data_IF_023088954372
#
_entry.id   IF_023088954372
#
_cell.length_a   1.000
_cell.length_b   1.000
_cell.length_c   1.000
_cell.angle_alpha   90.00
_cell.angle_beta   90.00
_cell.angle_gamma   90.00
#
_symmetry.space_group_name_H-M   'P 1'
#
loop_
_entity.id
_entity.type
_entity.pdbx_description
1 polymer ?
#
# COMPACT_ATOMS: atom_id res chain seq x y z
N UNK A 1 11.84 -27.66 -33.34
CA UNK A 1 12.97 -26.95 -32.29
C UNK A 1 12.60 -25.84 -31.51
N UNK A 2 11.75 -26.00 -30.34
CA UNK A 2 11.30 -24.78 -29.82
C UNK A 2 12.80 -24.23 -28.91
N UNK A 3 13.38 -22.96 -29.46
CA UNK A 3 14.32 -22.99 -28.12
C UNK A 3 13.60 -22.46 -27.04
N UNK A 4 13.68 -22.81 -26.32
CA UNK A 4 13.78 -22.54 -24.74
C UNK A 4 14.18 -21.85 -24.55
N UNK A 5 14.02 -20.18 -24.33
CA UNK A 5 14.56 -19.22 -22.71
C UNK A 5 14.42 -20.07 -21.90
N UNK A 6 15.36 -20.42 -21.09
CA UNK A 6 15.14 -20.65 -19.75
C UNK A 6 16.40 -19.15 -19.37
N UNK A 7 15.39 -18.43 -19.17
CA UNK A 7 16.10 -17.12 -18.50
C UNK A 7 16.02 -17.82 -17.18
N UNK A 8 16.63 -18.19 -16.29
CA UNK A 8 17.24 -18.38 -14.80
C UNK A 8 16.99 -17.05 -14.27
N UNK A 9 15.28 -16.87 -14.04
CA UNK A 9 15.43 -15.43 -12.86
C UNK A 9 16.06 -15.67 -11.58
N UNK A 10 16.46 -14.48 -11.58
CA UNK A 10 17.85 -14.12 -10.47
C UNK A 10 16.82 -14.02 -9.10
N UNK A 11 17.73 -14.48 -8.17
CA UNK A 11 17.30 -14.45 -6.61
C UNK A 11 17.02 -12.49 -6.32
N UNK A 12 15.88 -12.53 -6.15
CA UNK A 12 15.52 -11.68 -5.81
C UNK A 12 14.30 -10.60 -6.39
N UNK A 13 14.33 -11.18 -8.22
CA UNK A 13 13.56 -10.63 -8.84
C UNK A 13 12.03 -10.66 -9.17
N UNK A 14 11.49 -11.91 -8.02
CA UNK A 14 10.16 -11.83 -7.44
C UNK A 14 9.62 -11.91 -5.89
N UNK A 15 10.75 -11.43 -5.29
CA UNK A 15 10.01 -11.54 -4.06
C UNK A 15 8.76 -10.90 -3.41
N UNK A 16 8.44 -10.19 -4.36
CA UNK A 16 6.87 -9.19 -3.49
C UNK A 16 5.89 -10.41 -4.38
N UNK A 17 6.00 -9.94 -5.80
CA UNK A 17 5.51 -11.79 -6.32
C UNK A 17 4.86 -13.22 -5.69
N UNK A 18 5.30 -13.73 -5.40
CA UNK A 18 6.35 -14.82 -4.46
C UNK A 18 5.31 -14.76 -3.43
N UNK A 19 5.91 -13.41 -2.39
CA UNK A 19 5.15 -13.36 -1.34
C UNK A 19 3.37 -13.18 -1.27
N UNK A 20 2.96 -12.55 -2.15
CA UNK A 20 1.91 -12.02 -2.71
C UNK A 20 1.11 -13.05 -3.11
N UNK A 21 1.63 -13.88 -3.90
CA UNK A 21 1.04 -15.16 -4.42
C UNK A 21 0.90 -16.14 -3.70
N UNK A 22 1.87 -16.82 -2.95
CA UNK A 22 1.84 -17.39 -1.65
C UNK A 22 1.07 -17.32 -0.60
N UNK A 23 0.79 -16.12 0.31
CA UNK A 23 -0.45 -15.52 0.86
C UNK A 23 -1.55 -15.56 0.43
N UNK A 24 -2.12 -15.27 -0.85
CA UNK A 24 -3.40 -15.26 -1.12
C UNK A 24 -3.15 -16.79 -1.84
N UNK A 25 -2.29 -17.88 -2.17
CA UNK A 25 -2.71 -19.18 -2.64
C UNK A 25 -3.19 -20.02 -1.02
N UNK A 26 -2.25 -19.47 -0.08
CA UNK A 26 -2.76 -20.13 1.57
C UNK A 26 -4.06 -19.39 1.53
N UNK A 27 -4.52 -18.52 2.04
CA UNK A 27 -5.90 -17.94 2.04
C UNK A 27 -6.87 -18.37 0.97
N UNK A 28 -6.93 -19.05 -0.15
CA UNK A 28 -7.74 -19.78 -1.10
C UNK A 28 -7.70 -21.69 -0.73
N UNK A 29 -7.00 -21.79 0.18
CA UNK A 29 -6.73 -22.94 0.41
C UNK A 29 -7.51 -23.52 1.57
N UNK A 30 -7.03 -21.95 2.57
CA UNK A 30 -8.05 -22.30 4.23
C UNK A 30 -9.72 -21.89 4.09
N UNK A 31 -10.01 -21.34 3.14
CA UNK A 31 -11.43 -21.09 2.26
C UNK A 31 -11.82 -21.62 1.57
N UNK A 32 -11.03 -22.99 1.51
CA UNK A 32 -12.09 -24.04 0.57
C UNK A 32 -12.49 -23.49 -0.47
N UNK A 33 -11.73 -22.49 -1.50
CA UNK A 33 -12.22 -21.65 -2.82
C UNK A 33 -12.13 -23.20 -3.70
N UNK A 34 -12.83 -22.96 -4.47
CA UNK A 34 -12.65 -23.92 -5.68
C UNK A 34 -11.37 -23.59 -6.52
N UNK A 35 -10.51 -24.11 -6.90
CA UNK A 35 -9.33 -23.51 -8.19
C UNK A 35 -9.59 -23.65 -9.53
N UNK A 36 -11.06 -23.02 -9.95
CA UNK A 36 -11.43 -22.75 -10.97
C UNK A 36 -11.11 -21.10 -11.56
N UNK A 37 -10.81 -21.02 -12.90
CA UNK A 37 -10.26 -19.81 -12.93
C UNK A 37 -11.18 -18.68 -12.35
N UNK A 38 -12.67 -18.37 -12.62
CA UNK A 38 -13.62 -17.45 -12.47
C UNK A 38 -13.44 -17.33 -10.93
N UNK A 39 -13.15 -18.27 -9.84
CA UNK A 39 -13.36 -18.35 -8.66
C UNK A 39 -12.11 -17.65 -7.70
N UNK A 40 -10.92 -17.90 -8.39
CA UNK A 40 -9.49 -17.01 -8.26
C UNK A 40 -9.77 -15.98 -8.92
N UNK A 41 -10.10 -15.38 -10.29
CA UNK A 41 -10.38 -14.21 -10.12
C UNK A 41 -11.18 -13.26 -9.87
N UNK A 42 -12.49 -13.96 -9.28
CA UNK A 42 -13.24 -13.36 -7.94
C UNK A 42 -12.45 -12.90 -6.55
N UNK A 43 -11.79 -13.79 -6.08
CA UNK A 43 -10.94 -14.31 -4.64
C UNK A 43 -9.81 -13.09 -5.04
N UNK A 44 -9.02 -12.65 -6.10
CA UNK A 44 -8.23 -11.61 -6.53
C UNK A 44 -8.25 -10.54 -6.65
N UNK A 45 -9.44 -10.11 -6.91
CA UNK A 45 -10.73 -8.77 -7.34
C UNK A 45 -11.02 -8.27 -5.81
N UNK A 46 -11.87 -9.19 -5.15
CA UNK A 46 -12.01 -9.06 -3.44
C UNK A 46 -10.65 -8.60 -3.36
N UNK A 47 -9.65 -9.27 -3.14
CA UNK A 47 -8.40 -8.77 -2.42
C UNK A 47 -7.76 -8.14 -2.98
N UNK A 48 -7.52 -7.19 -3.85
CA UNK A 48 -7.59 -6.10 -4.52
C UNK A 48 -8.53 -5.34 -3.72
N UNK A 49 -9.87 -5.32 -3.76
CA UNK A 49 -10.72 -4.38 -3.30
C UNK A 49 -10.30 -3.78 -1.77
N UNK A 50 -10.15 -5.01 -0.94
CA UNK A 50 -9.47 -4.70 0.45
C UNK A 50 -8.57 -3.68 0.45
N UNK A 51 -7.59 -4.03 -0.78
CA UNK A 51 -6.33 -3.20 -0.72
C UNK A 51 -6.66 -1.70 -1.23
N UNK A 52 -7.93 -1.38 -2.33
CA UNK A 52 -7.94 0.14 -2.64
C UNK A 52 -8.80 0.78 -2.05
N UNK A 53 -9.96 -0.06 -0.94
CA UNK A 53 -10.86 0.26 -0.15
C UNK A 53 -9.77 0.91 1.30
N UNK A 54 -8.91 0.86 1.34
CA UNK A 54 -8.02 2.13 1.94
C UNK A 54 -7.90 2.66 1.13
N UNK A 55 -8.99 3.99 1.24
CA UNK A 55 -8.47 4.88 0.14
C UNK A 55 -6.91 5.13 0.54
N UNK A 56 -5.95 5.12 -0.36
CA UNK A 56 -4.46 5.01 -0.55
C UNK A 56 -4.37 6.98 -0.53
N UNK A 57 -4.42 7.39 0.58
CA UNK A 57 -4.26 8.58 1.71
C UNK A 57 -2.43 8.82 0.64
N UNK A 58 -2.82 9.59 -0.27
CA UNK A 58 -0.96 9.43 -0.65
C UNK A 58 -0.57 10.65 0.34
N UNK A 59 0.30 9.77 0.93
CA UNK A 59 1.04 10.32 2.13
C UNK A 59 2.40 10.40 1.54
N UNK A 60 3.00 10.97 0.27
CA UNK A 60 3.87 11.01 -0.02
C UNK A 60 4.14 12.28 -0.19
N UNK A 61 5.69 12.76 -0.10
CA UNK A 61 6.31 14.26 -0.45
C UNK A 61 5.26 15.17 -0.86
N UNK A 62 4.99 14.03 -2.49
CA UNK A 62 4.43 15.38 -3.64
C UNK A 62 2.79 14.96 -3.34
N UNK A 63 2.41 14.09 -2.87
CA UNK A 63 0.96 14.10 -2.46
C UNK A 63 0.60 15.07 -1.26
N UNK A 64 1.48 15.24 -0.54
CA UNK A 64 1.05 15.97 0.46
C UNK A 64 1.05 17.34 0.17
N UNK A 65 1.78 17.53 -0.66
CA UNK A 65 1.95 19.04 -1.56
C UNK A 65 1.19 19.67 -2.37
N UNK A 66 -0.07 18.15 -2.64
CA UNK A 66 -1.38 18.86 -3.76
C UNK A 66 -2.17 18.39 -2.82
N UNK A 67 -1.96 18.05 -1.66
CA UNK A 67 -3.39 18.12 -0.50
C UNK A 67 -3.43 19.72 0.12
N UNK A 68 -5.48 20.31 0.42
CA UNK A 68 -5.38 20.82 1.03
C UNK A 68 -5.22 21.06 2.91
N UNK A 69 -5.20 22.00 3.23
CA UNK A 69 -4.93 22.10 4.87
C UNK A 69 -6.01 21.46 5.29
N UNK A 70 -7.34 21.75 4.63
CA UNK A 70 -8.38 21.08 5.40
C UNK A 70 -8.22 19.24 5.14
N UNK A 71 -7.90 18.94 3.95
CA UNK A 71 -7.26 17.12 4.11
C UNK A 71 -5.97 17.26 4.96
N UNK A 72 -4.85 17.83 4.98
CA UNK A 72 -4.33 17.67 5.85
C UNK A 72 -4.37 17.56 7.45
N UNK A 73 -5.31 18.50 7.91
CA UNK A 73 -6.14 18.75 9.25
C UNK A 73 -6.85 17.26 9.18
N UNK A 74 -7.43 16.77 8.16
CA UNK A 74 -8.19 15.30 8.60
C UNK A 74 -7.41 14.28 8.54
N UNK A 75 -6.09 13.98 8.29
CA UNK A 75 -5.56 13.24 8.35
C UNK A 75 -4.72 12.85 9.62
N UNK A 76 -4.49 14.39 10.21
CA UNK A 76 -3.77 14.45 11.68
C UNK A 76 -5.03 13.77 12.82
N UNK A 77 -6.29 14.26 12.78
CA UNK A 77 -7.55 13.74 13.07
C UNK A 77 -7.49 12.77 13.30
N UNK A 78 -7.79 11.74 12.38
CA UNK A 78 -8.32 10.16 11.59
C UNK A 78 -6.87 10.06 12.56
N UNK A 79 -5.66 10.16 12.77
CA UNK A 79 -4.71 9.94 13.88
C UNK A 79 -4.55 9.99 15.46
N UNK A 80 -5.69 10.77 15.70
CA UNK A 80 -5.69 11.29 16.94
C UNK A 80 -4.88 12.26 17.66
N UNK A 81 -3.90 13.09 16.13
CA UNK A 81 -3.33 14.03 16.43
C UNK A 81 -3.32 15.28 16.38
N UNK A 82 -2.86 16.43 17.55
CA UNK A 82 -2.94 17.74 16.84
C UNK A 82 -1.77 18.16 17.09
N UNK A 83 -1.90 19.12 15.52
CA UNK A 83 -0.86 20.32 15.34
C UNK A 83 -0.74 21.75 15.82
N UNK A 84 -0.15 21.78 17.73
CA UNK A 84 -0.27 22.80 18.21
C UNK A 84 0.53 23.89 17.70
N UNK A 85 0.55 24.95 16.65
CA UNK A 85 1.02 25.87 16.17
C UNK A 85 1.26 25.93 14.83
N UNK A 86 1.29 24.80 14.08
CA UNK A 86 1.00 25.19 12.60
C UNK A 86 0.13 25.84 12.42
N UNK A 87 0.54 26.85 11.25
CA UNK A 87 -0.14 27.97 10.78
C UNK A 87 -0.18 27.76 8.97
N UNK A 88 0.98 27.62 8.87
CA UNK A 88 1.21 27.69 7.21
C UNK A 88 0.73 26.05 7.37
N UNK A 89 0.74 26.14 5.92
CA UNK A 89 0.64 24.35 4.65
C UNK A 89 1.44 23.39 5.16
N UNK A 90 3.31 24.14 4.99
CA UNK A 90 4.51 23.56 5.15
C UNK A 90 4.63 22.69 6.67
N UNK A 91 3.61 23.64 7.95
CA UNK A 91 3.70 23.25 9.15
C UNK A 91 2.93 21.70 8.93
N UNK A 92 1.51 21.66 8.69
CA UNK A 92 1.53 20.56 8.71
C UNK A 92 1.54 19.25 7.41
N UNK A 93 2.32 19.43 6.75
CA UNK A 93 3.04 18.81 6.12
C UNK A 93 4.04 18.06 6.77
N UNK A 94 4.88 18.26 7.41
CA UNK A 94 6.12 18.52 8.06
C UNK A 94 5.70 17.15 9.34
N UNK A 95 4.38 18.00 9.91
CA UNK A 95 3.69 17.45 10.95
C UNK A 95 3.43 16.22 11.32
N UNK A 96 2.81 15.93 9.43
CA UNK A 96 2.46 14.40 8.86
C UNK A 96 3.50 13.82 8.66
N UNK A 97 4.66 13.96 7.97
CA UNK A 97 5.80 13.29 7.77
C UNK A 97 6.63 12.75 8.94
N UNK A 98 6.73 13.57 10.26
CA UNK A 98 7.31 13.13 11.43
C UNK A 98 6.47 11.92 12.07
N UNK A 99 5.20 11.92 12.15
CA UNK A 99 4.32 11.01 12.49
C UNK A 99 3.49 9.72 11.51
N UNK A 100 4.05 9.75 10.22
CA UNK A 100 3.90 8.85 8.78
C UNK A 100 4.50 7.43 9.67
N UNK A 101 6.13 7.06 9.82
CA UNK A 101 5.96 5.87 10.46
C UNK A 101 5.56 5.31 11.42
N UNK A 102 4.48 6.06 12.45
CA UNK A 102 3.92 5.62 13.69
C UNK A 102 2.58 5.10 13.10
N UNK A 103 2.19 5.67 12.42
CA UNK A 103 0.76 5.97 12.23
C UNK A 103 0.23 5.15 11.21
N UNK A 104 1.14 5.59 9.87
CA UNK A 104 0.86 4.34 8.28
C UNK A 104 2.20 4.00 8.12
N UNK A 105 3.20 2.88 8.87
CA UNK A 105 3.53 2.40 8.59
C UNK A 105 4.23 1.63 7.07
N UNK A 106 2.85 1.13 6.62
CA UNK A 106 3.12 0.76 4.86
C UNK A 106 3.14 1.82 4.25
N UNK A 107 2.49 3.04 4.12
CA UNK A 107 2.77 4.10 3.90
C UNK A 107 4.21 4.68 3.65
N UNK A 108 4.32 4.37 4.85
CA UNK A 108 6.26 5.13 4.56
C UNK A 108 7.26 3.81 4.41
N UNK A 109 7.04 2.87 4.01
CA UNK A 109 8.03 1.98 3.56
C UNK A 109 7.95 2.20 2.04
N UNK A 110 6.89 2.77 1.09
CA UNK A 110 6.31 3.08 -0.24
C UNK A 110 7.26 4.25 -0.10
N UNK A 111 8.06 5.22 0.72
CA UNK A 111 8.46 6.21 0.05
C UNK A 111 10.14 5.61 0.36
N UNK A 112 10.41 4.73 0.95
CA UNK A 112 11.49 4.32 0.97
C UNK A 112 12.06 3.56 -0.56
N UNK A 113 11.34 3.11 -1.05
CA UNK A 113 11.97 2.62 -2.06
C UNK A 113 11.36 3.08 -3.57
N UNK A 114 11.85 4.88 -3.54
CA UNK A 114 11.71 5.23 -4.63
C UNK A 114 13.53 6.13 -4.63
#
# INVERSE_FOLDING_TARGET
>A
MILGVSGALKDGDCEVCVRFLGSFYESLSEGRVPFRGADIENALVQRCRHAADKEVEDLSPEGLKKLKVKDLKKILDKWGEACKGCVEKSDFVRRIDELLPKHAPGAAERRTEL
#
